data_IF_791500319165
#
_entry.id   IF_791500319165
#
_cell.length_a   1.000
_cell.length_b   1.000
_cell.length_c   1.000
_cell.angle_alpha   90.00
_cell.angle_beta   90.00
_cell.angle_gamma   90.00
#
_symmetry.space_group_name_H-M   'P 1'
#
loop_
_entity.id
_entity.type
_entity.pdbx_description
1 polymer ?
#
# COMPACT_ATOMS: atom_id res chain seq x y z
N UNK A 1 -9.55 -0.29 3.21
CA UNK A 1 -10.65 -0.99 3.24
C UNK A 1 -11.11 -1.83 2.22
N UNK A 2 -11.43 -2.71 2.17
CA UNK A 2 -11.65 -4.22 1.08
C UNK A 2 -12.86 -3.96 0.75
N UNK A 3 -13.38 -3.78 -0.23
CA UNK A 3 -14.76 -3.70 -0.92
C UNK A 3 -15.10 -4.99 -1.90
N UNK A 4 -14.92 -5.91 -1.34
CA UNK A 4 -14.35 -7.13 -1.75
C UNK A 4 -15.07 -8.57 -1.06
N UNK A 5 -16.16 -9.53 -1.25
CA UNK A 5 -16.97 -10.48 -0.72
C UNK A 5 -15.87 -11.05 0.17
N UNK A 6 -14.90 -11.34 -0.82
CA UNK A 6 -13.65 -12.74 -0.65
C UNK A 6 -12.33 -12.17 0.13
N UNK A 7 -12.30 -10.82 0.64
CA UNK A 7 -11.05 -10.67 2.02
C UNK A 7 -10.30 -11.92 2.62
N UNK A 8 -8.95 -11.50 2.11
CA UNK A 8 -8.23 -12.29 3.04
C UNK A 8 -8.05 -11.65 4.27
N UNK A 9 -8.19 -11.33 4.76
CA UNK A 9 -8.08 -9.94 5.75
C UNK A 9 -9.53 -10.16 7.12
N UNK A 10 -10.46 -9.82 6.30
CA UNK A 10 -11.30 -9.04 6.75
C UNK A 10 -12.88 -10.34 6.53
N UNK A 11 -12.69 -11.42 5.44
CA UNK A 11 -13.62 -12.06 5.11
C UNK A 11 -15.13 -11.42 4.34
N UNK A 12 -14.96 -10.39 3.67
CA UNK A 12 -15.61 -9.35 3.13
C UNK A 12 -16.34 -8.53 4.29
N UNK A 13 -16.27 -8.63 5.25
CA UNK A 13 -16.70 -7.40 6.78
C UNK A 13 -16.94 -6.29 6.09
N UNK A 14 -16.31 -5.56 5.40
CA UNK A 14 -16.19 -4.44 4.76
C UNK A 14 -16.95 -4.28 3.55
N UNK A 15 -17.25 -5.26 2.72
CA UNK A 15 -17.88 -5.22 1.01
C UNK A 15 -19.29 -4.04 1.42
N UNK A 16 -20.32 -4.50 2.86
CA UNK A 16 -21.47 -3.88 2.95
C UNK A 16 -20.76 -2.14 2.93
N UNK A 17 -21.36 -1.05 2.45
CA UNK A 17 -21.70 0.36 2.59
C UNK A 17 -21.16 0.64 4.15
N UNK A 18 -22.29 0.50 4.91
CA UNK A 18 -22.34 0.34 6.31
C UNK A 18 -20.86 0.32 7.33
N UNK A 19 -20.84 -1.13 7.54
CA UNK A 19 -19.55 -1.50 7.87
C UNK A 19 -17.90 -0.84 7.19
N UNK A 20 -18.10 -0.48 6.10
CA UNK A 20 -16.77 -0.26 5.47
C UNK A 20 -16.73 1.51 5.83
N UNK A 21 -17.93 2.54 5.81
CA UNK A 21 -17.62 3.59 6.50
C UNK A 21 -17.24 3.09 7.66
N UNK A 22 -17.85 2.80 8.40
CA UNK A 22 -17.32 2.45 9.70
C UNK A 22 -15.73 2.18 10.13
N UNK A 23 -15.85 1.35 9.45
CA UNK A 23 -14.72 1.47 8.99
C UNK A 23 -13.47 2.23 8.52
N UNK A 24 -13.67 2.98 7.38
CA UNK A 24 -13.05 4.12 7.30
C UNK A 24 -12.36 5.86 8.44
N UNK A 25 -14.28 5.42 9.47
CA UNK A 25 -13.83 6.37 10.35
C UNK A 25 -13.44 5.54 11.79
N UNK A 26 -13.41 5.08 11.98
CA UNK A 26 -12.60 4.26 12.84
C UNK A 26 -10.72 4.09 12.11
N UNK A 27 -10.37 3.94 11.16
CA UNK A 27 -9.24 4.52 10.76
C UNK A 27 -8.86 5.57 11.04
N UNK A 28 -9.39 6.85 10.27
CA UNK A 28 -9.33 8.26 10.56
C UNK A 28 -9.04 8.60 11.93
N UNK A 29 -10.12 7.97 12.91
CA UNK A 29 -9.69 8.70 14.23
C UNK A 29 -8.70 7.54 15.22
N UNK A 30 -8.01 7.15 14.31
CA UNK A 30 -6.77 6.22 15.04
C UNK A 30 -5.49 6.45 14.29
N UNK A 31 -5.67 7.80 13.64
CA UNK A 31 -5.07 8.66 12.40
C UNK A 31 -4.16 8.03 11.51
N UNK A 32 -4.90 7.27 10.81
CA UNK A 32 -4.31 7.27 9.51
C UNK A 32 -4.96 8.81 8.33
N UNK A 33 -3.80 9.02 7.90
CA UNK A 33 -3.71 10.22 6.57
C UNK A 33 -4.24 9.50 5.18
N UNK A 34 -4.15 8.70 5.34
CA UNK A 34 -4.55 7.71 3.71
C UNK A 34 -5.30 6.93 4.25
N UNK A 35 -7.01 6.83 3.29
CA UNK A 35 -7.70 5.36 3.03
C UNK A 35 -7.54 4.96 1.70
N UNK A 36 -7.16 3.60 1.91
CA UNK A 36 -6.89 2.69 0.63
C UNK A 36 -8.27 1.67 0.30
N UNK A 37 -8.74 1.93 -0.77
CA UNK A 37 -9.71 0.86 -0.71
C UNK A 37 -9.86 0.44 -2.08
N UNK A 38 -9.73 -1.02 -2.20
CA UNK A 38 -9.86 -1.61 -3.23
C UNK A 38 -10.81 -2.54 -3.70
N UNK A 39 -11.07 -2.70 -4.44
CA UNK A 39 -12.45 -3.45 -5.30
C UNK A 39 -12.43 -4.73 -5.61
N UNK A 40 -10.92 -5.21 -5.92
CA UNK A 40 -10.74 -6.81 -6.24
C UNK A 40 -9.43 -7.06 -5.05
N UNK A 41 -9.98 -8.18 -5.41
CA UNK A 41 -8.54 -9.16 -4.38
C UNK A 41 -7.28 -9.28 -5.05
N UNK A 42 -6.05 -9.09 -4.14
CA UNK A 42 -5.15 -9.03 -4.67
C UNK A 42 -4.63 -10.18 -5.17
N UNK A 43 -5.23 -11.31 -4.31
CA UNK A 43 -4.82 -12.97 -4.91
C UNK A 43 -5.64 -13.59 -5.98
N UNK A 44 -5.03 -14.88 -6.18
CA UNK A 44 -6.29 -15.47 -7.29
C UNK A 44 -7.63 -15.58 -6.75
N UNK A 45 -8.96 -15.94 -7.83
CA UNK A 45 -10.36 -15.99 -7.33
C UNK A 45 -10.85 -15.74 -8.42
N UNK A 46 -12.54 -15.34 -8.25
CA UNK A 46 -13.12 -15.46 -9.38
C UNK A 46 -12.86 -14.36 -10.12
N UNK A 47 -12.91 -14.37 -11.37
CA UNK A 47 -12.57 -12.83 -12.60
C UNK A 47 -14.07 -11.50 -11.60
N UNK A 48 -13.10 -10.51 -11.62
CA UNK A 48 -13.48 -9.10 -11.93
C UNK A 48 -13.60 -8.74 -12.64
N UNK A 49 -14.28 -8.04 -12.91
CA UNK A 49 -14.42 -7.25 -14.11
C UNK A 49 -14.40 -6.11 -14.01
N UNK A 50 -14.10 -4.65 -14.66
CA UNK A 50 -13.69 -3.37 -14.47
C UNK A 50 -15.06 -2.91 -13.90
N UNK A 51 -15.97 -2.84 -14.87
CA UNK A 51 -17.57 -2.55 -14.60
C UNK A 51 -17.64 -3.10 -13.22
N UNK A 52 -17.40 -4.04 -12.84
CA UNK A 52 -17.82 -4.61 -11.61
C UNK A 52 -17.14 -3.87 -9.94
N UNK A 53 -15.64 -3.38 -10.63
CA UNK A 53 -14.81 -3.06 -9.90
C UNK A 53 -15.15 -1.60 -9.55
N UNK A 54 -15.22 -0.39 -10.81
CA UNK A 54 -15.68 0.65 -10.41
C UNK A 54 -17.29 0.75 -9.80
N UNK A 55 -18.16 -0.44 -9.97
CA UNK A 55 -19.45 -0.34 -9.12
C UNK A 55 -19.07 -0.58 -7.49
N UNK A 56 -18.11 -1.15 -7.15
CA UNK A 56 -17.51 -1.30 -5.68
C UNK A 56 -17.04 -0.21 -5.45
N UNK A 57 -16.92 0.29 -5.99
CA UNK A 57 -15.11 1.84 -5.66
C UNK A 57 -16.06 2.99 -5.85
N UNK A 58 -16.36 3.50 -6.99
CA UNK A 58 -16.65 4.37 -7.48
C UNK A 58 -17.60 5.52 -6.54
N UNK A 59 -19.03 4.88 -6.07
CA UNK A 59 -20.47 5.71 -5.05
C UNK A 59 -19.59 5.32 -3.78
N UNK A 60 -18.57 4.69 -3.66
CA UNK A 60 -17.72 4.88 -2.23
C UNK A 60 -16.32 5.71 -1.62
N UNK A 61 -15.79 5.90 -2.93
CA UNK A 61 -14.96 7.20 -2.71
C UNK A 61 -15.47 8.36 -2.69
N UNK A 62 -16.90 8.50 -3.62
CA UNK A 62 -17.71 9.98 -4.19
C UNK A 62 -17.89 10.11 -2.38
N UNK A 63 -18.69 9.01 -1.38
CA UNK A 63 -19.00 9.08 -0.25
C UNK A 63 -18.11 9.54 0.75
N UNK A 64 -17.12 8.57 0.90
CA UNK A 64 -15.41 8.35 1.76
C UNK A 64 -15.36 10.35 1.45
N UNK A 65 -15.17 10.51 0.28
CA UNK A 65 -14.85 12.19 0.12
C UNK A 65 -15.90 13.23 0.67
N UNK A 66 -17.14 12.99 0.81
CA UNK A 66 -18.27 13.65 1.11
C UNK A 66 -18.00 13.94 2.98
N UNK A 67 -18.00 12.68 3.30
CA UNK A 67 -17.15 12.91 5.07
C UNK A 67 -16.16 13.11 5.50
N UNK A 68 -15.08 13.20 4.63
CA UNK A 68 -13.58 13.10 4.94
C UNK A 68 -13.15 14.23 4.08
N UNK A 69 -13.74 15.23 4.03
CA UNK A 69 -13.01 16.15 2.79
C UNK A 69 -10.86 16.38 2.33
N UNK A 70 -11.06 16.50 3.77
CA UNK A 70 -9.62 16.07 4.50
C UNK A 70 -8.43 15.21 4.49
N UNK A 71 -9.30 13.87 4.15
CA UNK A 71 -8.37 12.74 3.88
C UNK A 71 -7.86 12.25 2.74
N UNK A 72 -6.54 11.97 2.71
CA UNK A 72 -6.05 11.77 0.99
C UNK A 72 -7.08 10.08 1.02
N UNK A 73 -7.39 10.24 -0.77
CA UNK A 73 -8.47 8.66 -0.91
C UNK A 73 -7.50 8.19 -1.80
N UNK A 74 -6.70 7.10 -1.74
CA UNK A 74 -6.21 5.90 -2.80
C UNK A 74 -7.28 4.71 -3.24
N UNK A 75 -7.18 4.61 -4.27
CA UNK A 75 -7.43 3.35 -5.21
C UNK A 75 -6.49 2.17 -5.67
N UNK A 76 -6.81 1.25 -4.68
CA UNK A 76 -6.00 0.39 -5.34
C UNK A 76 -6.73 -0.77 -6.63
N UNK A 77 -6.41 -0.29 -7.60
CA UNK A 77 -6.60 -0.60 -9.06
C UNK A 77 -5.64 -0.76 -9.64
N UNK A 78 -5.01 -1.85 -11.09
CA UNK A 78 -4.32 -1.43 -12.09
C UNK A 78 -4.73 -1.06 -13.30
N UNK A 79 -6.84 -1.13 -13.25
CA UNK A 79 -7.02 -0.86 -14.28
C UNK A 79 -7.33 0.87 -15.32
N UNK A 80 -7.08 1.25 -15.90
CA UNK A 80 -7.06 2.61 -16.51
C UNK A 80 -8.46 3.39 -16.45
N UNK A 81 -9.40 2.10 -16.54
CA UNK A 81 -10.89 2.61 -16.82
C UNK A 81 -11.51 2.99 -15.46
N UNK A 82 -11.08 1.95 -14.32
CA UNK A 82 -11.50 2.10 -12.88
C UNK A 82 -10.88 3.38 -12.59
N UNK A 83 -9.84 3.32 -12.63
CA UNK A 83 -8.71 5.04 -12.14
C UNK A 83 -9.33 6.30 -12.54
N UNK A 84 -9.93 6.31 -13.94
CA UNK A 84 -10.41 7.38 -14.58
C UNK A 84 -11.76 7.30 -13.49
N UNK A 85 -12.68 6.57 -13.42
CA UNK A 85 -14.11 6.86 -12.58
C UNK A 85 -13.90 7.28 -11.31
N UNK A 86 -12.83 6.64 -10.58
CA UNK A 86 -12.61 6.73 -9.07
C UNK A 86 -11.67 8.21 -8.87
N UNK A 87 -10.91 8.54 -9.88
CA UNK A 87 -10.53 10.22 -10.10
C UNK A 87 -11.56 10.85 -9.89
N UNK A 88 -12.36 11.21 -10.93
CA UNK A 88 -13.76 11.62 -10.98
C UNK A 88 -14.44 12.11 -9.92
N UNK A 89 -14.87 10.78 -8.82
CA UNK A 89 -15.24 10.15 -7.78
C UNK A 89 -14.40 11.22 -6.75
N UNK A 90 -13.33 11.35 -6.85
CA UNK A 90 -12.19 12.20 -5.86
C UNK A 90 -11.20 11.63 -5.30
N UNK A 91 -10.35 10.49 -6.15
CA UNK A 91 -9.49 9.71 -5.30
C UNK A 91 -7.97 10.67 -5.53
N UNK A 92 -7.32 10.76 -4.95
CA UNK A 92 -6.10 11.46 -4.87
C UNK A 92 -5.01 10.61 -5.18
N UNK A 93 -5.28 9.58 -5.62
CA UNK A 93 -3.36 8.62 -5.70
C UNK A 93 -4.29 7.18 -6.12
N UNK A 94 -3.59 6.89 -7.31
CA UNK A 94 -3.70 5.30 -7.45
C UNK A 94 -2.84 4.19 -7.13
N UNK A 95 -2.83 3.26 -6.79
CA UNK A 95 -2.65 2.54 -6.17
C UNK A 95 -2.32 1.39 -6.99
N UNK A 96 -0.99 0.99 -7.93
CA UNK A 96 -1.03 0.16 -8.75
C UNK A 96 0.22 -0.59 -8.06
N UNK A 97 -0.76 -2.09 -7.77
CA UNK A 97 -0.09 -3.02 -7.26
C UNK A 97 0.54 -3.54 -8.23
N UNK A 98 0.32 -3.84 -9.26
CA UNK A 98 0.50 -4.87 -9.88
C UNK A 98 1.95 -4.16 -11.77
N UNK A 99 2.52 -3.21 -11.14
CA UNK A 99 3.62 -2.95 -11.87
C UNK A 99 3.26 -2.35 -13.00
N UNK A 100 2.38 -1.48 -13.22
CA UNK A 100 2.07 -0.80 -14.52
C UNK A 100 1.41 -2.14 -15.91
N UNK A 101 0.66 -2.87 -14.68
CA UNK A 101 0.31 -4.06 -15.90
C UNK A 101 -1.01 -3.46 -17.04
N UNK A 102 -1.76 -2.71 -16.97
CA UNK A 102 -2.26 -1.29 -17.35
C UNK A 102 -1.04 -0.10 -17.59
N UNK A 103 -0.68 0.09 -18.86
CA UNK A 103 -0.09 1.56 -18.82
C UNK A 103 -0.81 2.64 -18.87
N UNK A 104 -2.03 2.50 -19.23
CA UNK A 104 -2.69 3.71 -19.40
C UNK A 104 -3.41 4.11 -17.74
N UNK A 105 -3.01 3.75 -17.40
CA UNK A 105 -3.41 3.88 -15.57
C UNK A 105 -2.51 5.06 -14.91
N UNK A 106 -1.16 5.09 -15.51
CA UNK A 106 0.01 6.27 -15.39
C UNK A 106 -1.08 7.94 -15.83
N UNK A 107 -1.33 7.66 -17.24
CA UNK A 107 -1.86 8.74 -18.49
C UNK A 107 -3.02 9.10 -17.75
N UNK A 108 -3.90 8.71 -16.57
CA UNK A 108 -5.03 8.38 -15.70
C UNK A 108 -4.31 9.85 -14.75
N UNK A 109 -3.62 9.26 -13.95
CA UNK A 109 -2.74 9.61 -12.80
C UNK A 109 -2.31 10.86 -13.25
N UNK A 110 -2.14 10.97 -14.54
CA UNK A 110 -1.40 12.19 -14.94
C UNK A 110 -2.34 13.68 -15.40
N UNK A 111 -3.25 13.15 -16.62
CA UNK A 111 -4.64 13.64 -16.47
C UNK A 111 -5.29 14.37 -15.25
N UNK A 112 -5.47 13.67 -14.62
CA UNK A 112 -6.05 14.04 -12.85
C UNK A 112 -5.40 15.18 -12.11
N UNK A 113 -4.24 14.94 -12.37
CA UNK A 113 -2.96 15.53 -11.30
C UNK A 113 -2.99 14.55 -10.11
N UNK A 114 -3.67 13.40 -9.98
CA UNK A 114 -2.99 12.77 -8.57
C UNK A 114 -2.07 11.64 -8.18
N UNK A 115 -1.65 11.28 -7.50
CA UNK A 115 -0.82 10.33 -6.99
C UNK A 115 -0.80 8.89 -7.88
N UNK A 116 0.41 8.16 -7.72
CA UNK A 116 0.80 6.97 -8.42
C UNK A 116 1.60 6.35 -7.22
N UNK A 117 1.78 4.89 -6.31
CA UNK A 117 1.98 3.83 -6.45
C UNK A 117 2.67 3.28 -7.48
N UNK A 118 4.12 3.42 -7.34
CA UNK A 118 4.73 2.19 -8.24
C UNK A 118 5.17 0.91 -7.75
N UNK A 119 4.80 -0.01 -8.11
CA UNK A 119 4.98 -1.21 -7.24
C UNK A 119 5.48 -2.19 -7.76
N UNK A 120 6.30 -3.03 -7.51
CA UNK A 120 7.12 -4.06 -8.08
C UNK A 120 6.69 -5.26 -7.96
N UNK A 121 6.01 -5.70 -9.10
CA UNK A 121 5.08 -6.96 -9.12
C UNK A 121 5.98 -8.55 -9.74
N UNK A 122 7.06 -8.09 -9.91
CA UNK A 122 8.08 -9.16 -10.67
C UNK A 122 7.74 -9.80 -12.04
N UNK A 123 6.95 -9.03 -13.03
CA UNK A 123 6.15 -9.39 -14.25
C UNK A 123 5.36 -10.50 -14.06
N UNK A 124 4.83 -10.82 -12.60
CA UNK A 124 3.48 -11.19 -12.58
C UNK A 124 1.86 -10.44 -13.33
N UNK A 125 1.29 -11.35 -13.55
CA UNK A 125 0.10 -11.18 -14.32
C UNK A 125 -0.89 -10.77 -13.16
N UNK A 126 -1.81 -10.01 -12.83
CA UNK A 126 -2.91 -9.19 -12.12
C UNK A 126 -3.16 -10.45 -11.89
N UNK A 127 -3.34 -11.07 -10.27
CA UNK A 127 -3.92 -11.49 -9.70
C UNK A 127 -3.62 -13.20 -9.18
N UNK A 128 -2.21 -13.55 -10.54
CA UNK A 128 -1.37 -14.15 -10.21
C UNK A 128 -0.40 -14.46 -9.34
N UNK A 129 -0.39 -15.80 -8.66
CA UNK A 129 0.80 -16.71 -8.01
C UNK A 129 1.53 -17.59 -8.55
N UNK A 130 3.10 -16.61 -9.03
CA UNK A 130 3.84 -18.18 -10.06
C UNK A 130 4.48 -18.67 -8.53
N UNK A 131 4.69 -20.08 -9.17
CA UNK A 131 5.08 -21.24 -8.60
C UNK A 131 6.99 -21.16 -8.00
N UNK A 132 7.24 -20.42 -8.43
CA UNK A 132 8.83 -20.58 -8.66
C UNK A 132 9.03 -19.08 -9.03
N UNK A 133 9.60 -18.51 -8.21
CA UNK A 133 10.39 -16.94 -8.45
C UNK A 133 11.92 -16.97 -8.40
N UNK A 134 12.91 -16.38 -9.18
CA UNK A 134 13.87 -16.12 -9.24
C UNK A 134 14.15 -14.85 -9.43
N UNK A 135 15.64 -14.49 -8.84
CA UNK A 135 16.39 -13.21 -9.36
C UNK A 135 17.64 -13.46 -9.20
N UNK A 136 18.55 -12.98 -10.03
CA UNK A 136 19.58 -12.91 -9.61
C UNK A 136 20.30 -11.46 -8.78
N UNK A 137 19.38 -10.56 -8.23
CA UNK A 137 19.22 -9.53 -7.14
C UNK A 137 18.47 -9.31 -6.89
N UNK A 138 17.58 -8.96 -6.31
CA UNK A 138 15.97 -8.61 -6.21
C UNK A 138 15.48 -7.51 -6.11
N UNK A 139 16.76 -6.65 -5.43
CA UNK A 139 17.00 -5.29 -4.96
C UNK A 139 17.01 -4.77 -6.50
N UNK A 140 17.85 -5.12 -6.62
CA UNK A 140 17.93 -4.37 -8.32
C UNK A 140 17.46 -4.62 -9.03
N UNK A 141 16.28 -5.99 -9.31
CA UNK A 141 15.17 -6.03 -10.25
C UNK A 141 14.14 -4.75 -9.68
N UNK A 142 13.90 -4.66 -8.07
CA UNK A 142 13.09 -3.92 -7.41
C UNK A 142 12.83 -2.49 -7.94
N UNK A 143 14.55 -1.79 -8.03
CA UNK A 143 14.87 -0.50 -7.96
C UNK A 143 14.84 -0.43 -9.73
N UNK A 144 15.26 -1.45 -10.26
CA UNK A 144 15.30 -1.15 -11.94
C UNK A 144 13.69 -1.09 -12.22
N UNK A 145 13.11 -1.36 -12.00
CA UNK A 145 11.73 -1.69 -12.37
C UNK A 145 10.44 -0.64 -11.90
N UNK A 146 10.82 -0.39 -10.46
CA UNK A 146 10.06 0.57 -9.42
C UNK A 146 10.62 2.13 -10.28
N UNK A 147 11.38 2.23 -10.20
CA UNK A 147 12.12 3.82 -10.57
C UNK A 147 12.04 4.21 -12.08
N UNK A 148 11.99 3.25 -13.03
CA UNK A 148 11.73 3.25 -14.43
C UNK A 148 9.90 3.56 -14.51
N UNK A 149 8.88 2.85 -13.55
CA UNK A 149 7.89 3.51 -13.73
C UNK A 149 7.29 4.73 -13.02
N UNK A 150 8.27 5.35 -11.91
CA UNK A 150 7.71 6.76 -11.71
C UNK A 150 8.95 7.57 -12.87
N UNK A 151 9.69 7.59 -13.52
CA UNK A 151 10.44 8.14 -14.18
C UNK A 151 9.55 8.49 -15.55
N UNK A 152 8.55 7.10 -15.86
CA UNK A 152 7.65 7.60 -17.03
C UNK A 152 6.62 8.13 -16.09
N UNK A 153 5.66 7.98 -15.07
CA UNK A 153 4.91 8.51 -14.62
C UNK A 153 5.41 10.28 -14.17
N UNK A 154 6.34 10.47 -13.97
CA UNK A 154 6.49 12.31 -14.17
C UNK A 154 6.89 12.30 -15.66
N UNK A 155 7.18 11.66 -16.52
CA UNK A 155 7.69 12.22 -18.45
C UNK A 155 5.75 12.22 -18.39
N UNK A 156 4.98 11.54 -17.42
CA UNK A 156 3.56 11.56 -18.55
C UNK A 156 2.68 13.05 -17.87
N UNK A 157 3.47 13.70 -16.71
CA UNK A 157 3.15 14.52 -15.96
C UNK A 157 2.48 14.48 -14.72
N UNK A 158 2.43 13.24 -14.04
CA UNK A 158 2.17 13.36 -12.53
C UNK A 158 3.38 13.81 -11.99
N UNK A 159 2.83 14.60 -10.64
CA UNK A 159 3.98 15.49 -9.93
C UNK A 159 4.67 14.40 -9.04
N UNK A 160 5.84 14.80 -9.36
CA UNK A 160 7.09 13.96 -8.54
C UNK A 160 7.02 13.92 -6.89
N UNK A 161 6.57 14.86 -6.65
CA UNK A 161 6.34 14.26 -5.02
C UNK A 161 5.40 13.65 -5.01
N UNK A 162 4.17 13.20 -5.93
CA UNK A 162 3.26 12.61 -5.54
C UNK A 162 3.26 11.25 -6.03
N UNK A 163 4.35 10.88 -6.59
CA UNK A 163 5.01 9.48 -6.34
C UNK A 163 5.39 8.71 -5.86
N UNK A 164 4.88 7.69 -5.57
CA UNK A 164 5.44 6.57 -4.68
C UNK A 164 6.29 5.21 -5.20
N UNK A 165 7.21 4.75 -4.48
CA UNK A 165 7.25 3.08 -5.16
C UNK A 165 7.17 2.34 -3.88
N UNK A 166 6.97 1.31 -4.26
CA UNK A 166 6.97 0.27 -3.62
C UNK A 166 7.31 -0.90 -3.61
N UNK A 167 8.07 -1.61 -3.40
CA UNK A 167 9.53 -3.21 -3.50
C UNK A 167 8.26 -4.38 -3.66
N UNK A 168 6.75 -4.09 -3.35
CA UNK A 168 6.06 -5.15 -3.53
C UNK A 168 6.22 -6.42 -2.42
N UNK A 169 6.07 -6.75 -1.65
CA UNK A 169 6.39 -7.34 -0.97
C UNK A 169 5.36 -8.67 -0.95
N UNK A 170 6.21 -10.04 -1.36
CA UNK A 170 4.75 -11.36 -1.86
C UNK A 170 4.26 -11.14 -3.30
N UNK A 171 4.21 -9.90 -3.59
CA UNK A 171 4.08 -9.87 -5.14
C UNK A 171 5.37 -10.26 -5.98
N UNK A 172 5.25 -11.53 -6.91
CA UNK A 172 6.23 -11.96 -7.71
C UNK A 172 7.60 -12.69 -6.68
N UNK A 173 7.46 -12.41 -5.53
CA UNK A 173 8.30 -12.81 -4.75
C UNK A 173 8.07 -13.93 -3.68
N UNK A 174 8.99 -14.72 -3.45
CA UNK A 174 9.27 -15.60 -2.09
C UNK A 174 9.28 -14.91 -0.81
N UNK A 175 9.72 -15.46 0.27
CA UNK A 175 9.75 -15.29 1.78
C UNK A 175 10.69 -14.63 1.36
N UNK A 176 12.17 -15.47 1.00
CA UNK A 176 13.72 -14.90 1.35
C UNK A 176 13.44 -13.43 0.60
N UNK A 177 12.97 -13.38 -0.55
CA UNK A 177 12.98 -12.41 -1.57
C UNK A 177 12.46 -10.93 -0.73
N UNK A 178 11.27 -11.42 -0.05
CA UNK A 178 10.67 -10.46 0.94
C UNK A 178 11.52 -9.94 1.93
N UNK A 179 12.05 -10.57 2.56
CA UNK A 179 12.78 -10.77 3.61
C UNK A 179 14.33 -9.76 3.45
N UNK A 180 14.70 -10.16 2.25
CA UNK A 180 15.90 -9.22 1.52
C UNK A 180 15.41 -7.88 0.88
N UNK A 181 14.52 -7.58 0.84
CA UNK A 181 13.93 -6.57 0.26
C UNK A 181 13.57 -5.79 1.07
N UNK A 182 13.11 -6.03 2.45
CA UNK A 182 12.82 -5.77 3.79
C UNK A 182 14.66 -4.98 4.48
N UNK A 183 15.44 -6.01 4.45
CA UNK A 183 17.02 -5.73 4.58
C UNK A 183 17.39 -4.31 4.39
N UNK A 184 17.29 -4.85 2.73
CA UNK A 184 17.60 -3.40 1.80
C UNK A 184 17.33 -2.59 1.61
N UNK A 185 16.22 -1.83 2.30
CA UNK A 185 14.93 -0.86 1.98
C UNK A 185 15.45 0.37 1.36
N UNK A 186 17.08 0.48 2.30
CA UNK A 186 17.43 1.86 2.55
C UNK A 186 18.23 2.19 0.80
N UNK A 187 18.46 1.15 0.14
CA UNK A 187 18.62 1.26 -1.34
C UNK A 187 17.47 2.08 -1.95
N UNK A 188 16.20 1.70 -1.82
CA UNK A 188 15.17 2.62 -2.40
C UNK A 188 15.10 3.85 -1.89
N UNK A 189 15.50 4.11 -0.66
CA UNK A 189 15.56 5.12 -0.01
C UNK A 189 16.34 6.16 -0.49
N UNK A 190 17.30 5.66 -0.77
CA UNK A 190 18.41 6.40 -1.56
C UNK A 190 18.21 6.67 -2.75
N UNK A 191 17.46 6.19 -3.63
CA UNK A 191 16.70 6.30 -5.00
C UNK A 191 16.07 7.20 -5.00
N UNK A 192 15.91 8.24 -3.82
CA UNK A 192 14.98 9.92 -3.68
C UNK A 192 13.52 9.87 -4.21
N UNK A 193 12.36 8.77 -4.05
CA UNK A 193 11.37 8.32 -4.23
C UNK A 193 11.11 8.48 -2.98
N UNK A 194 10.07 8.51 -2.73
CA UNK A 194 9.16 8.50 -1.48
C UNK A 194 8.48 7.07 -1.67
N UNK A 195 9.05 6.23 -0.09
CA UNK A 195 8.92 4.57 -0.55
C UNK A 195 7.79 4.48 1.16
N UNK A 196 7.13 3.76 0.21
CA UNK A 196 5.28 2.98 0.65
C UNK A 196 5.93 1.55 0.62
N UNK A 197 5.60 1.03 1.91
CA UNK A 197 5.73 -0.53 2.02
C UNK A 197 4.34 -1.02 2.84
N UNK A 198 3.93 -1.99 2.00
CA UNK A 198 2.80 -2.67 2.99
C UNK A 198 3.22 -4.43 3.09
N UNK A 199 3.12 -4.23 4.64
CA UNK A 199 3.53 -5.15 5.33
C UNK A 199 2.74 -6.31 5.85
N UNK A 200 1.20 -5.63 6.27
CA UNK A 200 0.55 -6.28 7.31
C UNK A 200 0.36 -7.14 6.93
N UNK A 201 -0.06 -8.97 7.65
CA UNK A 201 -0.56 -9.48 8.13
C UNK A 201 0.38 -10.87 6.80
N UNK A 202 0.86 -10.15 5.80
CA UNK A 202 1.60 -10.99 4.76
C UNK A 202 2.32 -12.11 4.73
N UNK A 203 2.12 -13.25 4.06
CA UNK A 203 2.74 -14.65 3.92
C UNK A 203 4.30 -14.70 4.17
N UNK A 204 4.70 -13.66 3.75
CA UNK A 204 6.13 -13.92 4.16
C UNK A 204 7.01 -13.49 6.05
N UNK A 205 5.60 -13.20 6.55
CA UNK A 205 5.41 -12.53 8.07
C UNK A 205 5.26 -14.10 8.80
N UNK A 206 4.52 -14.66 7.66
CA UNK A 206 3.68 -15.61 8.61
C UNK A 206 4.49 -16.64 8.50
N UNK A 207 5.14 -16.91 7.03
CA UNK A 207 6.48 -17.88 7.39
C UNK A 207 7.69 -17.74 7.83
N UNK A 208 7.98 -16.78 8.07
CA UNK A 208 9.28 -16.65 8.58
C UNK A 208 9.21 -16.87 10.42
N UNK A 209 7.42 -16.76 11.06
CA UNK A 209 7.45 -16.78 12.34
C UNK A 209 6.72 -18.25 12.03
N UNK A 210 6.16 -19.01 11.62
CA UNK A 210 5.52 -19.77 11.48
C UNK A 210 3.88 -19.46 12.18
N UNK A 211 3.28 -18.53 11.59
CA UNK A 211 2.19 -18.33 12.50
C UNK A 211 1.47 -17.77 10.88
N UNK A 212 -0.26 -18.42 11.81
CA UNK A 212 -1.40 -18.18 10.90
C UNK A 212 -1.65 -16.37 11.14
N UNK A 213 -2.89 -15.94 9.61
CA UNK A 213 -2.63 -15.04 9.54
C UNK A 213 -2.89 -13.83 11.02
N UNK A 214 -4.11 -14.58 11.86
CA UNK A 214 -4.20 -13.89 12.81
C UNK A 214 -3.64 -13.76 14.05
N UNK A 215 -2.21 -13.98 14.07
CA UNK A 215 -1.20 -13.93 14.86
C UNK A 215 0.11 -13.52 14.27
N UNK A 216 0.27 -12.83 13.26
CA UNK A 216 1.14 -12.38 12.40
C UNK A 216 0.63 -10.70 12.76
N UNK A 217 0.75 -9.94 14.11
CA UNK A 217 0.66 -8.75 14.19
C UNK A 217 1.67 -8.34 15.02
N UNK A 218 2.29 -9.07 15.59
CA UNK A 218 3.95 -8.82 16.04
C UNK A 218 4.73 -8.47 14.92
N UNK A 219 5.09 -9.86 14.05
CA UNK A 219 5.91 -9.86 13.10
C UNK A 219 5.65 -8.78 11.94
N UNK A 220 4.49 -8.20 11.67
CA UNK A 220 4.02 -7.19 11.20
C UNK A 220 4.30 -5.31 12.00
N UNK A 221 5.02 -5.63 12.99
CA UNK A 221 4.90 -4.40 13.88
C UNK A 221 6.42 -4.42 13.79
N UNK A 222 6.85 -5.38 13.85
CA UNK A 222 8.73 -5.41 14.24
C UNK A 222 9.26 -5.27 12.82
N UNK A 223 8.38 -5.31 11.20
CA UNK A 223 8.77 -5.45 10.20
C UNK A 223 8.63 -4.00 9.91
N UNK A 224 7.67 -3.50 10.50
CA UNK A 224 7.33 -1.80 10.39
C UNK A 224 8.34 -1.43 10.31
N UNK A 225 8.56 -1.71 11.97
CA UNK A 225 9.43 -0.58 12.68
C UNK A 225 11.25 -0.67 11.95
N UNK A 226 11.53 -1.58 11.68
CA UNK A 226 12.42 -1.82 10.56
C UNK A 226 12.69 -1.13 9.55
N UNK A 227 11.37 -1.05 8.77
CA UNK A 227 11.28 -0.24 7.48
C UNK A 227 11.41 1.37 7.74
N UNK A 228 10.69 1.23 9.13
CA UNK A 228 10.77 2.88 9.24
C UNK A 228 11.88 3.25 9.41
N UNK A 229 12.60 2.73 10.27
CA UNK A 229 14.62 2.90 10.71
C UNK A 229 15.35 3.04 9.32
N UNK A 230 14.94 2.07 8.51
CA UNK A 230 15.96 2.49 7.20
C UNK A 230 15.24 3.23 6.39
N UNK A 231 13.99 3.83 6.25
CA UNK A 231 13.71 5.53 5.81
C UNK A 231 12.18 4.89 4.78
N UNK A 232 11.63 4.00 5.28
CA UNK A 232 10.01 4.31 4.76
C UNK A 232 9.54 4.96 4.93
N UNK A 233 8.47 5.77 4.33
CA UNK A 233 7.65 7.38 4.55
C UNK A 233 6.69 6.60 4.98
N UNK A 234 5.67 6.10 4.07
CA UNK A 234 4.09 5.47 4.01
C UNK A 234 4.06 3.97 3.98
N UNK A 235 2.90 3.92 4.82
CA UNK A 235 2.59 2.10 5.39
C UNK A 235 1.42 1.96 5.14
N UNK A 236 0.85 0.45 4.29
CA UNK A 236 -0.27 0.38 4.16
C UNK A 236 -0.49 -0.92 5.18
N UNK A 237 -1.57 -0.79 6.15
CA UNK A 237 -1.42 -1.34 7.16
C UNK A 237 -2.89 -1.79 7.38
N UNK A 238 -3.26 -2.79 8.08
CA UNK A 238 -4.72 -3.38 8.99
C UNK A 238 -5.04 -2.46 10.70
N UNK A 239 -4.14 -2.41 10.93
CA UNK A 239 -4.02 -2.10 12.44
C UNK A 239 -3.29 -0.73 12.13
N UNK A 240 -4.28 0.39 12.19
CA UNK A 240 -3.64 1.51 12.20
C UNK A 240 -3.12 1.86 13.62
N UNK A 241 -3.96 1.77 14.62
CA UNK A 241 -3.31 2.16 16.07
C UNK A 241 -2.04 1.56 16.41
N UNK A 242 -2.04 0.33 16.14
CA UNK A 242 -0.69 -0.07 16.78
C UNK A 242 0.76 0.23 15.88
N UNK A 243 0.48 0.27 14.81
CA UNK A 243 0.95 0.95 13.48
C UNK A 243 2.00 2.21 14.04
N UNK A 244 0.82 3.36 14.29
CA UNK A 244 0.86 4.59 14.95
C UNK A 244 2.11 4.69 15.89
N UNK A 245 1.94 3.84 16.83
CA UNK A 245 2.73 4.12 17.92
C UNK A 245 4.21 3.53 18.26
N UNK A 246 4.53 2.21 16.94
CA UNK A 246 5.07 1.93 16.23
C UNK A 246 6.15 3.15 15.81
N UNK A 247 5.66 3.67 14.49
CA UNK A 247 6.30 4.66 14.01
C UNK A 247 6.97 5.90 14.80
N UNK A 248 5.02 6.00 15.75
CA UNK A 248 5.77 7.54 16.50
C UNK A 248 6.75 7.29 17.77
N UNK A 249 7.18 5.68 18.19
CA UNK A 249 8.55 5.59 19.12
C UNK A 249 9.91 5.38 17.74
N UNK A 250 9.40 4.74 16.89
CA UNK A 250 10.57 4.93 15.99
C UNK A 250 11.44 6.36 15.57
N UNK A 251 10.54 7.04 15.57
CA UNK A 251 10.84 8.74 15.04
C UNK A 251 11.07 9.11 16.36
N UNK A 252 10.60 8.81 17.73
CA UNK A 252 11.30 9.07 19.12
C UNK A 252 12.83 9.03 19.01
N UNK A 253 12.81 7.55 19.04
CA UNK A 253 14.16 7.19 18.83
C UNK A 253 15.39 7.80 17.79
N UNK A 254 15.08 7.35 16.77
CA UNK A 254 16.07 8.15 15.93
C UNK A 254 15.91 9.91 15.85
N UNK A 255 15.17 10.57 16.83
CA UNK A 255 15.38 11.99 17.11
C UNK A 255 14.88 12.97 15.98
N UNK A 256 13.35 12.48 15.61
CA UNK A 256 12.74 13.15 14.94
C UNK A 256 11.76 13.71 15.42
N UNK A 257 11.35 13.55 16.50
CA UNK A 257 10.30 13.87 17.58
C UNK A 257 10.27 14.19 18.96
N UNK A 258 10.11 15.44 19.87
CA UNK A 258 10.44 14.30 21.37
C UNK A 258 9.87 13.80 21.98
N UNK A 259 9.41 12.84 23.38
CA UNK A 259 9.07 11.86 23.38
C UNK A 259 7.05 12.66 24.01
N UNK A 260 6.51 12.35 24.00
CA UNK A 260 5.18 12.75 24.16
C UNK A 260 5.12 13.14 25.78
N UNK A 261 5.62 12.76 26.50
CA UNK A 261 5.77 12.88 28.13
C UNK A 261 7.08 12.38 28.75
N UNK A 262 8.00 13.52 29.24
CA UNK A 262 8.73 13.23 29.91
C UNK A 262 9.50 13.69 31.45
N UNK A 263 8.87 12.38 32.05
CA UNK A 263 8.78 12.71 33.22
C UNK A 263 9.91 12.02 34.28
N UNK A 264 10.32 10.89 33.83
CA UNK A 264 11.52 10.00 34.51
C UNK A 264 12.69 11.39 34.64
N UNK A 265 13.47 10.97 35.72
CA UNK A 265 14.38 11.42 35.69
C UNK A 265 14.97 13.02 36.01
N UNK A 266 13.35 13.71 35.56
CA UNK A 266 13.06 15.37 35.62
C UNK A 266 12.72 15.66 37.15
N UNK A 267 13.54 15.39 38.23
CA UNK A 267 13.05 15.62 39.45
C UNK A 267 13.42 16.99 39.86
#
# INVERSE_FOLDING_TARGET
VNRTPDSFYDSGATFRDEPALARVEQAVAEGAAIIDIGGVKAGPGEEVSAEEEARRTVGFVAEVRRRFPDVVISVDTWRAEVGEAVCAAGADLLNDAWGGADPGLAEVAARHRVGLVCTHAGGAEPRTRPHRVTYDDVMADVLEVTVGLAERAVALGVPRESVLIDPGHDFGKNTRHSLEATRRLDEMVAAGWPVLVSLSNKDFVGETLDRPVKERLIGTLATTAVSSWLGATVYRVHEVAETRQVLDMVSAIAGHRPPAVARRGLA
#
